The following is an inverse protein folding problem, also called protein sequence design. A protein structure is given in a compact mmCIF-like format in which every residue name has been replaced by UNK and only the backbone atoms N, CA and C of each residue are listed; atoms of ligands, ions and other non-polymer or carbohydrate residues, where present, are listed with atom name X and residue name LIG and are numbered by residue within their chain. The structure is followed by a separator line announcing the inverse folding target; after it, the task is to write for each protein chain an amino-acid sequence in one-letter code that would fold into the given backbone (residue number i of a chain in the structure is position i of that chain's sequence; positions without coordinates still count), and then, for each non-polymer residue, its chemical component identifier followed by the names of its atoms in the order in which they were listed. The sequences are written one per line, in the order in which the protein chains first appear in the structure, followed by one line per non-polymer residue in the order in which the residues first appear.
data_IF_090933929737
#
_entry.id   IF_090933929737
#
_cell.length_a   1.000
_cell.length_b   1.000
_cell.length_c   1.000
_cell.angle_alpha   90.00
_cell.angle_beta   90.00
_cell.angle_gamma   90.00
#
_symmetry.space_group_name_H-M   'P 1'
#
loop_
_entity.id
_entity.type
_entity.pdbx_description
1 polymer ?
#
# COMPACT_ATOMS: atom_id res chain seq x y z
N UNK A 1 -21.25 -20.72 -10.18
CA UNK A 1 -20.14 -20.28 -9.89
C UNK A 1 -18.98 -19.04 -10.30
N UNK A 2 -19.45 -18.37 -10.67
CA UNK A 2 -19.04 -16.64 -10.76
C UNK A 2 -18.68 -16.17 -9.26
N UNK A 3 -19.43 -16.31 -8.31
CA UNK A 3 -19.22 -16.18 -6.87
C UNK A 3 -18.21 -16.77 -6.05
N UNK A 4 -17.82 -18.06 -6.70
CA UNK A 4 -17.29 -18.99 -5.79
C UNK A 4 -15.69 -18.65 -6.22
N UNK A 5 -15.55 -18.29 -7.64
CA UNK A 5 -14.07 -17.75 -8.08
C UNK A 5 -13.68 -16.04 -6.79
N UNK A 6 -14.60 -15.57 -7.23
CA UNK A 6 -14.26 -14.07 -6.70
C UNK A 6 -14.18 -14.55 -4.76
N UNK A 7 -14.47 -15.55 -4.03
CA UNK A 7 -14.46 -16.15 -3.03
C UNK A 7 -13.31 -16.71 -2.73
N UNK A 8 -12.88 -17.70 -3.79
CA UNK A 8 -11.74 -18.25 -3.49
C UNK A 8 -10.66 -17.38 -3.71
N UNK A 9 -10.35 -15.99 -5.18
CA UNK A 9 -9.58 -15.23 -4.77
C UNK A 9 -9.11 -14.22 -3.41
N UNK A 10 -10.28 -14.14 -3.02
CA UNK A 10 -10.07 -13.01 -1.44
C UNK A 10 -9.39 -14.46 -0.50
N UNK A 11 -9.81 -15.55 -0.85
CA UNK A 11 -9.09 -16.55 0.23
C UNK A 11 -7.57 -16.79 0.13
N UNK A 12 -7.30 -16.96 -1.50
CA UNK A 12 -6.07 -17.28 -1.21
C UNK A 12 -5.19 -15.59 -1.20
N UNK A 13 -5.52 -14.32 -1.52
CA UNK A 13 -5.22 -13.13 -1.32
C UNK A 13 -4.77 -13.04 0.75
N UNK A 14 -5.97 -13.36 1.27
CA UNK A 14 -5.57 -13.68 2.93
C UNK A 14 -4.54 -14.41 3.11
N UNK A 15 -4.75 -15.42 2.78
CA UNK A 15 -3.91 -16.76 3.36
C UNK A 15 -2.49 -16.51 2.90
N UNK A 16 -2.02 -15.60 1.51
CA UNK A 16 -0.71 -15.03 1.39
C UNK A 16 -0.50 -14.35 2.53
N UNK A 17 -1.09 -13.24 2.38
CA UNK A 17 -0.49 -11.68 3.21
C UNK A 17 -0.97 -12.15 4.41
N UNK A 18 -1.42 -12.89 5.43
CA UNK A 18 -1.58 -13.19 6.74
C UNK A 18 -0.39 -13.56 6.83
N UNK A 19 0.08 -14.54 6.10
CA UNK A 19 1.99 -15.30 6.42
C UNK A 19 2.59 -13.89 6.67
N UNK A 20 3.39 -14.30 7.85
CA UNK A 20 5.05 -13.16 7.65
C UNK A 20 5.70 -12.27 6.48
N UNK A 21 6.35 -13.45 6.00
CA UNK A 21 7.03 -12.86 4.65
C UNK A 21 5.67 -12.36 3.65
N UNK A 22 4.39 -12.46 3.94
CA UNK A 22 3.68 -11.88 2.64
C UNK A 22 3.11 -10.28 3.22
N UNK A 23 2.97 -9.97 4.94
CA UNK A 23 3.26 -8.42 5.61
C UNK A 23 3.93 -8.00 4.89
N UNK A 24 5.12 -8.47 5.05
CA UNK A 24 6.64 -7.60 4.75
C UNK A 24 6.43 -6.96 3.29
N UNK A 25 6.20 -8.42 2.34
CA UNK A 25 5.92 -7.98 0.63
C UNK A 25 4.51 -6.93 0.37
N UNK A 26 3.92 -6.74 1.55
CA UNK A 26 2.45 -5.99 1.38
C UNK A 26 2.99 -4.62 1.64
N UNK A 27 4.00 -4.45 3.11
CA UNK A 27 4.57 -3.01 3.34
C UNK A 27 5.35 -2.50 2.21
N UNK A 28 6.58 -3.62 1.55
CA UNK A 28 6.86 -3.09 0.12
C UNK A 28 6.18 -2.57 -1.17
N UNK A 29 5.22 -3.51 -1.32
CA UNK A 29 4.07 -3.09 -2.63
C UNK A 29 3.74 -1.79 -1.73
N UNK A 30 3.05 -1.61 -1.01
CA UNK A 30 2.65 -0.08 -0.15
C UNK A 30 3.49 1.37 -0.49
N UNK A 31 4.82 0.83 -0.41
CA UNK A 31 6.12 2.00 -0.31
C UNK A 31 6.21 2.24 -1.86
N UNK A 32 6.23 1.30 -2.43
CA UNK A 32 6.50 1.29 -3.62
C UNK A 32 5.72 1.41 -4.70
N UNK A 33 4.43 2.06 -4.27
CA UNK A 33 3.11 2.22 -5.17
C UNK A 33 2.48 3.28 -5.32
N UNK A 34 2.89 4.33 -4.70
CA UNK A 34 1.76 6.07 -4.56
C UNK A 34 0.93 5.63 -4.08
N UNK A 35 0.61 4.79 -3.18
CA UNK A 35 -0.79 5.18 -2.39
C UNK A 35 -0.83 5.86 -1.00
N UNK A 36 0.90 6.37 -0.49
CA UNK A 36 0.58 6.92 0.61
C UNK A 36 1.12 8.06 0.26
N UNK A 37 0.87 8.69 -0.92
CA UNK A 37 1.29 10.02 -1.52
C UNK A 37 0.55 10.65 -2.61
N UNK A 38 -0.01 11.48 -2.49
CA UNK A 38 -0.63 12.41 -3.40
C UNK A 38 -0.22 12.84 -4.51
N UNK A 39 -0.93 13.08 -5.55
CA UNK A 39 -0.92 13.54 -7.20
C UNK A 39 -1.14 14.98 -6.87
N UNK A 40 -1.77 15.44 -6.11
CA UNK A 40 -2.53 16.70 -6.23
C UNK A 40 -1.13 18.15 -6.37
N UNK A 41 0.15 17.67 -6.42
CA UNK A 41 1.25 18.38 -5.93
C UNK A 41 1.97 18.24 -7.78
N UNK A 42 1.70 17.32 -8.63
CA UNK A 42 1.93 17.16 -9.60
C UNK A 42 1.28 17.75 -10.91
N UNK A 43 2.04 18.50 -11.78
CA UNK A 43 1.81 19.46 -13.02
C UNK A 43 1.89 18.55 -14.23
N UNK A 44 2.24 17.28 -14.14
CA UNK A 44 2.52 16.93 -15.46
C UNK A 44 1.39 15.46 -15.80
N UNK A 45 0.57 15.52 -16.20
CA UNK A 45 -0.57 14.91 -17.00
C UNK A 45 -0.07 13.25 -16.71
N UNK A 46 1.18 12.82 -17.46
CA UNK A 46 1.52 11.76 -17.38
C UNK A 46 2.02 11.24 -16.39
N UNK A 47 2.65 11.80 -15.74
CA UNK A 47 3.22 11.34 -14.34
C UNK A 47 1.85 11.49 -13.16
N UNK A 48 0.82 12.09 -13.23
CA UNK A 48 -0.41 12.06 -12.67
C UNK A 48 -0.90 10.42 -12.88
N UNK A 49 -1.34 10.44 -13.93
CA UNK A 49 -1.89 8.79 -14.31
C UNK A 49 -1.03 7.40 -14.40
N UNK A 50 0.40 7.88 -14.16
CA UNK A 50 1.09 6.49 -13.96
C UNK A 50 1.35 6.69 -12.68
N UNK A 51 1.34 7.02 -11.64
CA UNK A 51 1.10 7.28 -10.03
C UNK A 51 0.06 6.86 -9.89
N UNK A 52 -1.63 7.27 -10.67
CA UNK A 52 -2.85 6.58 -10.15
C UNK A 52 -2.87 5.42 -10.79
N UNK A 53 -2.45 4.74 -11.96
CA UNK A 53 -1.76 3.36 -11.92
C UNK A 53 -1.08 2.42 -11.33
N UNK A 54 -0.36 2.91 -10.72
CA UNK A 54 0.36 2.08 -9.52
C UNK A 54 -0.76 2.38 -8.33
N UNK A 55 -1.46 3.46 -7.46
CA UNK A 55 -2.33 3.34 -6.77
C UNK A 55 -3.16 2.41 -6.88
N UNK A 56 -3.78 2.24 -8.27
CA UNK A 56 -5.26 1.23 -8.72
C UNK A 56 -4.60 -0.81 -7.88
N UNK A 57 -3.19 -0.37 -8.52
CA UNK A 57 -2.66 -2.08 -8.55
C UNK A 57 -2.86 -2.32 -6.63
N UNK A 58 -2.33 -1.48 -5.86
CA UNK A 58 -2.79 -1.16 -3.86
C UNK A 58 -4.01 -1.79 -3.67
N UNK A 59 -4.84 -1.04 -4.55
CA UNK A 59 -6.62 -0.62 -4.26
C UNK A 59 -7.38 -1.85 -4.46
N UNK A 60 -6.62 -2.51 -5.85
CA UNK A 60 -7.06 -3.99 -6.09
C UNK A 60 -6.75 -4.79 -5.31
N UNK A 61 -5.74 -5.11 -4.54
CA UNK A 61 -5.07 -6.02 -3.30
C UNK A 61 -5.68 -5.85 -2.05
N UNK A 62 -6.07 -4.62 -2.03
CA UNK A 62 -6.88 -3.94 -0.54
C UNK A 62 -8.10 -4.75 -0.66
N UNK A 63 -8.99 -4.37 -2.12
CA UNK A 63 -10.31 -4.86 -2.21
C UNK A 63 -10.30 -6.36 -1.90
N UNK A 64 -9.66 -7.00 -2.09
CA UNK A 64 -9.27 -8.68 -2.09
C UNK A 64 -9.28 -9.00 -0.63
N UNK A 65 -8.29 -8.54 0.03
CA UNK A 65 -8.07 -8.26 1.50
C UNK A 65 -9.04 -7.97 2.42
N UNK A 66 -10.00 -6.85 1.51
CA UNK A 66 -11.54 -6.46 2.11
C UNK A 66 -10.86 -5.62 3.50
N UNK A 67 -9.89 -4.78 3.43
CA UNK A 67 -9.08 -3.68 4.23
C UNK A 67 -10.23 -2.37 3.59
N UNK A 68 -10.93 -2.00 4.78
CA UNK A 68 -11.91 -1.13 4.66
C UNK A 68 -10.77 0.62 4.27
N UNK A 69 -11.30 1.56 3.71
CA UNK A 69 -10.75 2.76 3.65
C UNK A 69 -9.77 3.52 5.16
N UNK A 70 -10.73 3.30 5.91
CA UNK A 70 -10.06 3.21 7.38
C UNK A 70 -8.62 2.62 7.57
N UNK A 71 -9.50 1.56 7.32
CA UNK A 71 -8.13 0.35 8.03
C UNK A 71 -6.37 0.64 6.79
N UNK A 72 -6.80 1.39 6.03
CA UNK A 72 -6.24 1.53 4.80
C UNK A 72 -5.30 2.90 5.28
N UNK A 73 -6.42 3.79 5.61
CA UNK A 73 -5.50 5.26 6.20
C UNK A 73 -4.87 5.15 7.44
N UNK A 74 -5.40 4.04 8.46
CA UNK A 74 -4.90 3.61 9.65
C UNK A 74 -3.31 3.28 9.41
N UNK A 75 -3.42 2.61 8.50
CA UNK A 75 -2.15 1.87 8.00
C UNK A 75 -0.76 2.91 6.92
N UNK A 76 -1.86 3.77 6.51
CA UNK A 76 -0.85 5.28 5.51
C UNK A 76 -0.10 5.72 6.71
N UNK A 77 -0.77 6.20 7.74
CA UNK A 77 -0.38 6.60 9.19
C UNK A 77 0.80 6.36 9.56
N UNK A 78 0.41 5.07 10.29
CA UNK A 78 2.38 4.10 10.61
C UNK A 78 2.87 3.62 9.68
N UNK A 79 3.16 4.11 8.37
CA UNK A 79 4.06 3.53 7.36
C UNK A 79 4.50 5.11 7.33
N UNK A 80 3.95 6.04 7.33
CA UNK A 80 4.59 7.70 7.38
C UNK A 80 5.11 8.07 8.79
N UNK A 81 4.39 7.29 9.86
CA UNK A 81 5.13 7.55 11.29
C UNK A 81 6.60 7.15 11.17
N UNK A 82 6.69 5.71 11.26
CA UNK A 82 7.91 4.97 10.43
C UNK A 82 8.89 5.78 9.83
N UNK A 83 8.48 5.80 8.66
CA UNK A 83 9.74 6.64 7.63
C UNK A 83 10.36 8.05 8.13
N UNK A 84 9.12 8.39 9.18
CA UNK A 84 9.70 9.92 9.56
C UNK A 84 10.48 9.78 10.61
N UNK A 85 10.22 8.67 11.42
CA UNK A 85 11.17 8.53 12.53
C UNK A 85 12.27 7.87 12.22
N UNK A 86 12.24 7.37 10.88
CA UNK A 86 13.88 6.63 10.22
C UNK A 86 14.56 7.80 9.76
N UNK A 87 14.01 8.60 9.10
CA UNK A 87 14.78 9.81 8.87
C UNK A 87 15.38 10.97 9.77
N UNK A 88 14.81 10.71 10.78
CA UNK A 88 15.20 11.71 11.49
C UNK A 88 16.03 10.88 12.85
N UNK A 89 16.25 9.29 12.43
CA UNK A 89 17.60 8.83 13.00
C UNK A 89 18.48 8.81 12.57
N UNK A 90 18.23 8.66 11.23
CA UNK A 90 19.65 8.74 10.62
C UNK A 90 20.07 9.93 10.13
N UNK A 91 19.46 11.19 10.42
CA UNK A 91 20.08 12.71 10.42
C UNK A 91 20.68 12.96 11.63
N UNK A 92 20.60 12.58 12.42
CA UNK A 92 21.15 12.16 13.54
C UNK A 92 22.60 11.54 14.26
N UNK A 93 22.81 10.39 13.55
CA UNK A 93 23.78 9.89 12.92
C UNK A 93 24.88 10.34 12.28
N UNK A 94 24.61 11.57 11.04
CA UNK A 94 25.45 12.02 10.93
C UNK A 94 26.24 13.22 11.08
N UNK A 95 25.80 13.89 12.46
CA UNK A 95 26.80 14.83 13.29
C UNK A 95 27.83 14.25 14.60
#
# INVERSE_FOLDING_TARGET
MIFDKSKRRRALYKEVFNSEAGKEVLEDILRCNFVLNTTMQDTDPLQIAFNEGRRAVVLAIMNHLQITPVELMEKQREVYDRISTDNREQSLNIN
#
